data_IF_329518530075
#
_entry.id   IF_329518530075
#
_cell.length_a   1.000
_cell.length_b   1.000
_cell.length_c   1.000
_cell.angle_alpha   90.00
_cell.angle_beta   90.00
_cell.angle_gamma   90.00
#
_symmetry.space_group_name_H-M   'P 1'
#
loop_
_entity.id
_entity.type
_entity.pdbx_description
1 polymer ?
#
# COMPACT_ATOMS: atom_id res chain seq x y z
N UNK A 1 46.22 -30.42 5.81
CA UNK A 1 45.78 -29.46 4.76
C UNK A 1 44.03 -29.46 5.24
N UNK A 2 43.77 -27.73 5.75
CA UNK A 2 42.40 -27.83 6.43
C UNK A 2 41.73 -26.88 4.95
N UNK A 3 40.80 -27.35 4.59
CA UNK A 3 40.19 -26.43 3.71
C UNK A 3 39.09 -25.63 4.52
N UNK A 4 39.38 -24.59 4.54
CA UNK A 4 38.52 -23.48 5.06
C UNK A 4 36.92 -23.15 3.99
N UNK A 5 36.19 -23.89 4.47
CA UNK A 5 34.86 -23.24 3.55
C UNK A 5 34.17 -21.36 4.22
N UNK A 6 34.85 -20.72 2.77
CA UNK A 6 34.24 -19.62 2.82
C UNK A 6 32.60 -19.95 2.78
N UNK A 7 31.80 -19.40 3.70
CA UNK A 7 30.65 -19.00 3.64
C UNK A 7 30.09 -17.90 3.56
N UNK A 8 30.43 -17.35 1.69
CA UNK A 8 29.73 -16.21 1.59
C UNK A 8 28.42 -16.27 1.90
N UNK A 9 28.00 -15.48 3.00
CA UNK A 9 26.70 -14.65 3.26
C UNK A 9 26.46 -13.39 1.92
N UNK A 10 25.12 -14.02 1.48
CA UNK A 10 24.49 -13.50 -0.16
C UNK A 10 23.93 -12.37 0.87
N UNK A 11 24.32 -11.28 0.90
CA UNK A 11 23.54 -10.12 1.81
C UNK A 11 22.49 -9.79 0.69
N UNK A 12 21.39 -9.71 1.25
CA UNK A 12 20.36 -9.27 0.32
C UNK A 12 20.54 -7.91 0.35
N UNK A 13 20.93 -7.32 -0.55
CA UNK A 13 21.15 -6.07 -0.72
C UNK A 13 19.98 -4.83 -0.98
N UNK A 14 19.79 -4.36 0.27
CA UNK A 14 18.67 -3.68 -0.21
C UNK A 14 18.63 -2.61 -1.62
N UNK A 15 17.84 -2.26 -2.35
CA UNK A 15 17.88 -1.02 -2.94
C UNK A 15 17.88 0.20 -2.51
N UNK A 16 18.33 1.30 -2.71
CA UNK A 16 17.95 2.48 -2.00
C UNK A 16 16.99 2.97 -1.72
N UNK A 17 16.04 3.49 -0.69
CA UNK A 17 14.43 3.56 -0.47
C UNK A 17 14.41 4.52 -1.70
N UNK A 18 13.02 4.25 -2.48
CA UNK A 18 12.13 5.42 -4.05
C UNK A 18 11.84 6.53 -2.96
N UNK A 19 11.84 6.47 -1.44
CA UNK A 19 11.44 7.56 -1.17
C UNK A 19 12.51 8.45 -0.81
N UNK A 20 13.23 9.30 -1.64
CA UNK A 20 14.29 10.56 -0.83
C UNK A 20 14.07 11.62 -0.48
N UNK A 21 13.08 12.41 0.31
CA UNK A 21 13.00 13.18 0.70
C UNK A 21 12.30 14.11 -0.40
N UNK A 22 11.91 13.62 -1.04
CA UNK A 22 10.93 14.29 -2.34
C UNK A 22 9.93 13.75 -3.05
N UNK A 23 9.22 14.94 -3.67
CA UNK A 23 8.05 14.08 -4.47
C UNK A 23 6.46 13.72 -3.73
N UNK A 24 5.69 13.15 -4.06
CA UNK A 24 4.56 12.88 -3.60
C UNK A 24 4.32 11.21 -3.93
N UNK A 25 3.29 10.99 -2.83
CA UNK A 25 2.94 9.45 -3.48
C UNK A 25 1.20 9.39 -3.23
N UNK A 26 0.68 8.26 -3.71
CA UNK A 26 -0.69 8.83 -4.24
C UNK A 26 -1.37 6.85 -3.60
N UNK A 27 -1.91 6.92 -3.38
CA UNK A 27 -2.62 5.49 -2.52
C UNK A 27 -4.02 5.52 -3.03
N UNK A 28 -4.22 4.02 -3.84
CA UNK A 28 -5.65 3.58 -4.22
C UNK A 28 -5.26 2.38 -3.50
N UNK A 29 -6.94 2.20 -3.10
CA UNK A 29 -6.84 0.60 -1.39
C UNK A 29 -8.06 0.55 -1.76
N UNK A 30 -8.81 -0.61 -1.57
CA UNK A 30 -9.75 -1.67 -1.89
C UNK A 30 -10.57 -1.29 -0.32
N UNK A 31 -11.04 -2.86 0.39
CA UNK A 31 -11.10 -2.91 1.39
C UNK A 31 -12.87 -2.68 1.38
N UNK A 32 -13.55 -2.32 0.82
CA UNK A 32 -14.99 -2.02 0.30
C UNK A 32 -15.59 -3.17 -0.11
N UNK A 33 -15.23 -4.31 -0.85
CA UNK A 33 -15.51 -5.66 -1.54
C UNK A 33 -14.56 -6.55 -1.62
N UNK A 34 -14.51 -7.83 -1.37
CA UNK A 34 -13.58 -9.02 -1.71
C UNK A 34 -12.26 -8.94 -0.44
N UNK A 35 -12.08 -7.66 -0.36
CA UNK A 35 -10.59 -7.94 0.41
C UNK A 35 -10.88 -6.80 1.93
N UNK A 36 -10.95 -7.17 3.04
CA UNK A 36 -11.03 -6.89 4.21
C UNK A 36 -9.70 -6.58 5.06
N UNK A 37 -8.63 -7.21 4.60
CA UNK A 37 -7.39 -6.71 5.11
C UNK A 37 -7.06 -5.05 4.76
N UNK A 38 -8.04 -4.29 3.50
CA UNK A 38 -7.13 -2.81 3.87
C UNK A 38 -8.26 -2.10 4.44
N UNK A 39 -8.92 -2.50 5.30
CA UNK A 39 -9.50 -1.27 6.61
C UNK A 39 -7.70 -1.26 7.66
N UNK A 40 -7.42 -2.72 8.02
CA UNK A 40 -5.97 -2.65 8.47
C UNK A 40 -4.83 -2.04 8.23
N UNK A 41 -4.73 -2.21 6.63
CA UNK A 41 -3.42 -1.78 5.82
C UNK A 41 -3.40 -0.32 5.53
N UNK A 42 -4.62 0.14 5.24
CA UNK A 42 -5.15 1.60 5.37
C UNK A 42 -4.60 2.18 6.10
N UNK A 43 -5.16 2.18 7.40
CA UNK A 43 -4.79 2.61 8.53
C UNK A 43 -2.91 2.77 8.92
N UNK A 44 -2.52 1.26 8.80
CA UNK A 44 -1.35 1.07 9.20
C UNK A 44 -0.15 2.27 8.05
N UNK A 45 -0.83 2.31 6.93
CA UNK A 45 0.26 3.08 5.78
C UNK A 45 -0.08 4.52 6.05
N UNK A 46 -1.02 5.03 6.84
CA UNK A 46 -1.31 6.22 7.09
C UNK A 46 -0.24 7.03 8.35
N UNK A 47 -0.73 5.90 9.61
CA UNK A 47 0.54 5.44 10.71
C UNK A 47 1.85 5.98 9.92
N UNK A 48 2.49 5.01 9.01
CA UNK A 48 3.78 5.13 8.61
C UNK A 48 4.16 6.17 8.00
N UNK A 49 3.87 7.13 7.37
CA UNK A 49 3.62 7.83 6.71
C UNK A 49 3.80 9.29 7.45
N UNK A 50 2.58 9.37 8.60
CA UNK A 50 2.71 9.97 9.66
C UNK A 50 4.08 9.76 10.68
N UNK A 51 4.65 8.90 10.91
CA UNK A 51 5.70 8.33 12.00
C UNK A 51 7.07 9.16 11.13
N UNK A 52 7.01 8.80 9.37
CA UNK A 52 8.24 9.49 8.95
C UNK A 52 7.92 10.98 8.20
N UNK A 53 7.38 11.71 9.26
CA UNK A 53 7.22 13.21 8.79
C UNK A 53 6.50 13.31 7.36
N UNK A 54 5.71 12.61 6.64
CA UNK A 54 5.31 12.51 5.07
C UNK A 54 3.57 12.98 4.91
N UNK A 55 2.86 13.09 5.66
CA UNK A 55 1.70 14.07 5.83
C UNK A 55 1.50 14.60 4.27
N UNK A 56 2.28 15.86 4.39
CA UNK A 56 2.28 16.88 3.28
C UNK A 56 2.59 15.84 1.85
N UNK A 57 3.59 14.80 1.97
CA UNK A 57 3.43 14.04 0.68
C UNK A 57 2.77 13.26 -0.01
N UNK A 58 1.47 13.46 0.61
CA UNK A 58 0.07 12.19 0.51
C UNK A 58 -0.99 13.59 -0.11
N UNK A 59 -0.75 13.69 -1.24
CA UNK A 59 -2.09 14.90 -1.73
C UNK A 59 -3.11 14.10 -1.95
N UNK A 60 -3.45 12.47 -2.11
CA UNK A 60 -4.74 12.40 -2.77
C UNK A 60 -4.45 10.26 -1.68
N UNK A 61 -5.42 9.87 -0.71
CA UNK A 61 -5.83 8.98 -1.04
C UNK A 61 -7.07 8.81 -1.71
N UNK A 62 -6.70 7.69 -2.44
CA UNK A 62 -8.51 7.03 -2.71
C UNK A 62 -8.51 5.59 -2.18
N UNK A 63 -9.51 5.03 -1.53
CA UNK A 63 -10.22 4.39 -0.79
C UNK A 63 -11.53 3.98 -1.01
N UNK A 64 -11.91 2.59 -1.01
CA UNK A 64 -12.87 1.60 -1.63
C UNK A 64 -12.82 1.83 -3.19
N UNK A 65 -11.92 1.35 -3.57
CA UNK A 65 -11.32 1.93 -5.26
C UNK A 65 -12.10 0.22 -5.97
N UNK A 66 -12.99 -0.79 -5.07
CA UNK A 66 -13.38 -1.71 -5.99
C UNK A 66 -14.53 -1.12 -6.47
N UNK A 67 -14.83 -0.28 -7.39
CA UNK A 67 -15.97 0.69 -8.25
C UNK A 67 -17.20 0.49 -8.09
N UNK A 68 -17.16 -1.35 -8.29
CA UNK A 68 -18.55 -2.15 -9.06
C UNK A 68 -19.28 -2.66 -7.61
N UNK A 69 -18.41 -2.52 -6.49
CA UNK A 69 -19.36 -3.44 -5.43
C UNK A 69 -19.21 -2.79 -3.89
N UNK A 70 -20.27 -2.57 -3.00
CA UNK A 70 -19.64 -1.59 -1.62
C UNK A 70 -19.47 -2.49 -0.49
N UNK A 71 -19.42 -3.97 -0.95
CA UNK A 71 -20.38 -4.44 0.61
C UNK A 71 -18.72 -5.56 0.66
N UNK A 72 -18.32 -5.78 1.74
CA UNK A 72 -17.22 -6.86 2.20
C UNK A 72 -18.54 -8.35 2.49
N UNK A 73 -17.93 -9.37 2.05
CA UNK A 73 -18.24 -10.94 1.65
C UNK A 73 -18.41 -11.36 3.42
N UNK A 74 -18.11 -10.60 4.43
CA UNK A 74 -17.85 -11.02 5.60
C UNK A 74 -19.79 -10.32 6.02
N UNK A 75 -20.29 -11.77 6.44
CA UNK A 75 -21.77 -11.89 7.05
C UNK A 75 -21.35 -10.31 8.02
N UNK A 76 -22.51 -9.87 7.91
CA UNK A 76 -23.03 -8.44 9.05
C UNK A 76 -22.00 -7.26 9.09
N UNK A 77 -21.04 -7.37 7.95
CA UNK A 77 -19.93 -6.08 7.40
C UNK A 77 -20.18 -5.08 6.94
N UNK A 78 -20.35 -3.32 6.71
CA UNK A 78 -20.31 -3.20 5.61
C UNK A 78 -19.06 -3.06 5.40
N UNK A 79 -18.21 -3.31 4.01
CA UNK A 79 -16.82 -3.02 3.87
C UNK A 79 -16.39 -1.56 3.60
N UNK A 80 -17.61 -0.81 3.14
CA UNK A 80 -17.74 1.02 3.08
C UNK A 80 -17.92 1.45 4.26
N UNK A 81 -18.19 1.36 5.08
CA UNK A 81 -18.88 1.48 6.38
C UNK A 81 -16.98 1.42 7.03
N UNK A 82 -16.17 0.62 7.22
CA UNK A 82 -15.49 0.11 7.49
C UNK A 82 -14.24 0.74 7.03
N UNK A 83 -13.86 0.90 5.62
CA UNK A 83 -13.23 1.86 5.34
C UNK A 83 -13.14 2.74 5.61
N UNK A 84 -14.52 3.81 5.78
CA UNK A 84 -14.47 4.90 6.30
C UNK A 84 -13.80 5.35 7.56
N UNK A 85 -14.37 4.45 8.34
CA UNK A 85 -13.73 3.93 9.92
C UNK A 85 -12.39 4.04 9.91
N UNK A 86 -11.59 3.14 8.73
CA UNK A 86 -10.02 3.34 9.24
C UNK A 86 -9.43 4.82 8.25
N UNK A 87 -9.95 5.05 7.14
CA UNK A 87 -9.69 6.26 6.42
C UNK A 87 -9.72 7.87 7.63
N UNK A 88 -11.08 8.05 8.17
CA UNK A 88 -11.22 9.05 9.09
C UNK A 88 -10.76 9.13 10.27
N UNK A 89 -10.73 7.82 11.32
CA UNK A 89 -10.12 7.64 12.22
C UNK A 89 -8.01 7.90 12.04
N UNK A 90 -7.87 7.66 10.75
CA UNK A 90 -6.14 7.38 10.48
C UNK A 90 -5.88 8.82 9.97
N UNK A 91 -6.99 9.71 9.23
CA UNK A 91 -7.00 11.01 9.22
C UNK A 91 -6.47 12.04 10.34
N UNK A 92 -7.70 11.34 11.06
CA UNK A 92 -7.42 12.23 12.41
C UNK A 92 -6.68 12.04 13.56
N UNK A 93 -5.90 11.14 13.66
CA UNK A 93 -5.23 10.21 14.63
C UNK A 93 -3.85 10.73 14.14
N UNK A 94 -3.00 10.80 13.15
CA UNK A 94 -1.71 10.61 12.52
C UNK A 94 -2.01 12.49 11.25
N UNK A 95 -3.03 13.04 11.93
CA UNK A 95 -3.03 14.15 10.95
C UNK A 95 -2.56 14.61 9.61
N UNK A 96 -3.23 14.29 8.51
CA UNK A 96 -3.82 14.60 6.89
C UNK A 96 -4.47 15.66 7.11
N UNK A 97 -4.15 17.06 7.34
CA UNK A 97 -5.65 17.97 7.27
C UNK A 97 -5.79 18.62 5.42
N UNK A 98 -4.21 18.31 4.80
CA UNK A 98 -4.29 18.86 3.31
C UNK A 98 -4.42 17.68 2.09
N UNK A 99 -5.14 16.48 2.90
CA UNK A 99 -5.20 15.71 2.08
C UNK A 99 -6.20 15.15 1.73
N UNK A 100 -6.93 15.42 0.21
CA UNK A 100 -7.90 14.94 -0.35
C UNK A 100 -8.11 13.15 -0.51
N UNK A 101 -8.90 13.00 0.50
CA UNK A 101 -9.81 11.15 0.80
C UNK A 101 -11.21 11.02 -0.70
N UNK A 102 -10.57 10.36 -1.48
CA UNK A 102 -11.83 10.09 -1.76
C UNK A 102 -12.51 8.70 -1.97
N UNK A 103 -13.45 8.39 -1.94
CA UNK A 103 -14.39 7.13 -2.17
C UNK A 103 -14.28 6.66 -3.35
N UNK A 104 -13.90 6.25 -4.19
CA UNK A 104 -14.19 6.06 -5.23
C UNK A 104 -15.24 4.86 -5.69
N UNK A 105 -16.06 4.01 -4.80
CA UNK A 105 -17.09 3.36 -5.09
C UNK A 105 -18.39 5.14 -5.19
N UNK A 106 -18.39 5.82 -4.20
CA UNK A 106 -19.16 6.78 -3.95
C UNK A 106 -19.08 7.95 -5.59
N UNK A 107 -17.88 7.85 -5.93
CA UNK A 107 -17.20 9.01 -6.99
C UNK A 107 -16.35 8.86 -7.93
N UNK A 108 -16.07 7.08 -8.45
CA UNK A 108 -14.96 7.12 -9.40
C UNK A 108 -14.19 7.57 -10.55
N UNK A 109 -15.33 8.93 -11.13
CA UNK A 109 -15.18 10.31 -12.18
C UNK A 109 -13.82 10.97 -11.05
N UNK A 110 -14.46 11.45 -10.52
CA UNK A 110 -13.43 11.83 -9.31
C UNK A 110 -11.81 11.61 -8.40
N UNK A 111 -12.28 9.74 -8.61
CA UNK A 111 -11.23 9.33 -8.15
C UNK A 111 -9.95 9.41 -9.29
N UNK A 112 -10.49 9.08 -10.18
CA UNK A 112 -9.60 8.69 -11.86
C UNK A 112 -9.21 10.49 -11.97
N UNK A 113 -9.94 11.46 -11.92
CA UNK A 113 -10.01 13.25 -12.35
C UNK A 113 -8.59 13.96 -11.09
N UNK A 114 -8.50 12.69 -9.87
CA UNK A 114 -7.50 13.46 -8.65
C UNK A 114 -6.21 12.95 -8.97
N UNK A 115 -5.93 11.36 -9.59
CA UNK A 115 -4.95 10.82 -9.83
C UNK A 115 -4.47 11.50 -10.93
N UNK A 116 -5.05 11.53 -11.86
CA UNK A 116 -4.31 12.68 -13.44
C UNK A 116 -4.12 13.69 -12.83
N UNK A 117 -4.83 14.61 -12.36
CA UNK A 117 -4.18 15.72 -11.67
C UNK A 117 -3.03 16.04 -11.08
N UNK A 118 -2.48 14.59 -10.07
CA UNK A 118 -1.01 14.21 -9.17
C UNK A 118 -0.13 14.20 -10.32
N UNK A 119 -0.75 13.14 -11.51
CA UNK A 119 0.52 12.87 -12.71
C UNK A 119 0.55 14.13 -13.24
N UNK A 120 -0.23 14.51 -13.73
CA UNK A 120 -0.31 16.14 -14.63
C UNK A 120 0.94 16.81 -13.70
N UNK A 121 0.45 17.28 -12.37
CA UNK A 121 1.62 18.09 -11.66
C UNK A 121 3.31 17.40 -11.37
N UNK A 122 3.27 15.98 -12.37
CA UNK A 122 5.16 15.40 -11.66
C UNK A 122 6.33 16.03 -12.60
N UNK A 123 7.19 16.29 -12.49
CA UNK A 123 8.02 16.52 -12.56
C UNK A 123 9.65 15.94 -12.17
N UNK A 124 11.05 15.72 -12.87
CA UNK A 124 12.05 15.37 -12.29
C UNK A 124 12.22 15.51 -10.61
N UNK A 125 11.88 17.24 -10.45
CA UNK A 125 11.79 17.46 -9.24
C UNK A 125 10.81 17.55 -8.24
N UNK A 126 9.83 17.20 -8.45
CA UNK A 126 8.59 16.31 -7.75
C UNK A 126 7.96 15.56 -8.15
N UNK A 127 8.64 13.88 -8.49
CA UNK A 127 8.42 12.68 -8.90
C UNK A 127 6.97 12.28 -8.15
N UNK A 128 6.33 11.40 -8.51
CA UNK A 128 5.03 10.45 -8.03
C UNK A 128 5.23 9.30 -7.77
N UNK A 129 4.65 8.84 -6.86
CA UNK A 129 4.55 7.23 -6.27
C UNK A 129 3.04 7.05 -6.43
N UNK A 130 3.00 5.83 -7.24
CA UNK A 130 1.43 5.41 -7.48
C UNK A 130 1.25 3.88 -6.85
N UNK A 131 0.46 4.04 -5.46
CA UNK A 131 1.07 2.95 -4.46
C UNK A 131 -0.66 2.16 -4.79
N UNK A 132 -0.83 0.56 -5.72
CA UNK A 132 -1.77 -0.11 -5.86
C UNK A 132 -1.85 -1.15 -5.14
N UNK A 133 -2.95 -0.38 -3.71
CA UNK A 133 -3.38 -1.66 -2.88
C UNK A 133 -4.78 -1.93 -3.21
N UNK A 134 -5.22 -2.24 -4.03
CA UNK A 134 -6.94 -2.93 -4.60
C UNK A 134 -6.29 -2.54 -6.09
N UNK A 135 -7.64 -2.83 -6.66
CA UNK A 135 -7.56 -3.22 -8.34
C UNK A 135 -7.08 -1.91 -8.96
N UNK A 136 -6.90 -2.28 -10.02
CA UNK A 136 -5.69 -1.66 -10.98
C UNK A 136 -7.33 -0.07 -11.51
N UNK A 137 -8.19 -0.82 -11.57
CA UNK A 137 -8.95 0.77 -12.24
C UNK A 137 -8.93 1.94 -11.80
N UNK A 138 -8.61 2.15 -10.86
CA UNK A 138 -8.48 3.46 -10.88
C UNK A 138 -7.23 4.13 -10.99
N UNK A 139 -6.50 3.56 -10.75
CA UNK A 139 -5.04 3.86 -11.38
C UNK A 139 -5.21 3.93 -12.75
N UNK A 140 -5.26 2.68 -13.17
CA UNK A 140 -5.27 2.62 -14.81
C UNK A 140 -5.79 4.23 -15.67
N UNK A 141 -7.33 4.03 -14.99
CA UNK A 141 -8.08 5.54 -15.55
C UNK A 141 -7.37 6.56 -15.37
N UNK A 142 -6.65 6.46 -14.13
CA UNK A 142 -5.76 8.07 -13.57
C UNK A 142 -4.87 7.91 -14.64
N UNK A 143 -4.15 7.38 -15.07
CA UNK A 143 -2.78 6.82 -15.72
C UNK A 143 -3.25 7.09 -17.46
N UNK A 144 -4.31 6.73 -17.70
CA UNK A 144 -5.01 7.01 -19.09
C UNK A 144 -4.92 8.55 -19.61
N UNK A 145 -5.97 9.32 -18.32
CA UNK A 145 -6.21 10.41 -18.71
C UNK A 145 -5.30 11.45 -18.82
N UNK A 146 -3.93 11.25 -17.97
CA UNK A 146 -3.19 11.93 -17.57
C UNK A 146 -2.07 12.39 -18.87
N UNK A 147 -1.41 13.62 -19.36
CA UNK A 147 -0.83 13.81 -20.15
C UNK A 147 0.52 12.87 -20.39
N UNK A 148 0.72 12.48 -21.64
CA UNK A 148 1.67 11.19 -21.95
C UNK A 148 2.92 11.93 -21.47
N UNK A 149 2.97 12.72 -21.29
CA UNK A 149 4.46 13.77 -21.33
C UNK A 149 4.97 13.52 -19.42
N UNK A 150 3.95 13.38 -18.69
CA UNK A 150 4.36 13.37 -17.42
C UNK A 150 4.46 11.98 -16.83
N UNK A 151 4.02 11.14 -17.42
CA UNK A 151 4.39 9.41 -17.20
C UNK A 151 5.41 9.20 -16.82
N UNK A 152 6.99 9.28 -17.61
CA UNK A 152 8.11 9.08 -17.30
C UNK A 152 8.79 9.67 -15.91
N UNK A 153 7.69 10.54 -15.06
CA UNK A 153 7.72 11.19 -13.71
C UNK A 153 7.12 10.40 -12.63
N UNK A 154 6.19 8.98 -12.93
CA UNK A 154 5.90 8.34 -12.44
C UNK A 154 6.03 7.21 -12.02
N UNK A 155 5.79 6.23 -11.05
CA UNK A 155 6.43 4.82 -10.86
C UNK A 155 5.08 4.52 -9.90
N UNK A 156 4.48 2.97 -10.88
CA UNK A 156 3.57 2.55 -9.92
C UNK A 156 4.47 1.21 -9.56
N UNK A 157 3.69 1.16 -8.40
CA UNK A 157 4.02 -0.20 -7.47
C UNK A 157 2.44 -1.22 -7.13
N UNK A 158 2.65 -1.90 -7.68
CA UNK A 158 1.94 -3.32 -7.28
C UNK A 158 2.65 -4.78 -6.52
N UNK A 159 2.12 -5.41 -5.91
CA UNK A 159 2.24 -6.55 -5.21
C UNK A 159 0.79 -7.70 -5.64
N UNK A 160 1.20 -8.95 -5.32
CA UNK A 160 -0.04 -9.62 -5.26
C UNK A 160 -0.79 -10.06 -6.68
N UNK A 161 -1.20 -10.89 -6.69
CA UNK A 161 -2.16 -11.47 -8.01
C UNK A 161 -3.59 -10.74 -8.38
N UNK A 162 -3.99 -10.44 -6.47
CA UNK A 162 -5.22 -9.90 -6.39
C UNK A 162 -5.53 -8.56 -7.33
N UNK A 163 -4.24 -7.96 -6.51
CA UNK A 163 -4.67 -6.09 -6.86
C UNK A 163 -4.20 -6.08 -8.17
N UNK A 164 -3.52 -7.13 -9.25
CA UNK A 164 -2.93 -7.00 -10.70
C UNK A 164 -4.40 -7.24 -11.74
N UNK A 165 -4.86 -8.46 -10.87
CA UNK A 165 -5.66 -8.59 -12.30
C UNK A 165 -7.64 -8.57 -11.67
N UNK A 166 -7.70 -7.95 -10.51
CA UNK A 166 -9.06 -8.31 -9.69
C UNK A 166 -9.97 -7.47 -10.96
N UNK A 167 -10.29 -5.90 -11.38
CA UNK A 167 -10.59 -5.85 -12.38
C UNK A 167 -10.71 -6.23 -13.52
N UNK A 168 -9.72 -6.45 -14.38
CA UNK A 168 -9.62 -7.33 -15.57
C UNK A 168 -10.59 -8.50 -15.88
N UNK A 169 -11.13 -8.48 -17.45
CA UNK A 169 -12.25 -9.23 -17.88
C UNK A 169 -11.58 -10.58 -18.10
N UNK A 170 -9.76 -11.04 -17.93
CA UNK A 170 -9.07 -11.85 -18.46
C UNK A 170 -9.09 -12.73 -17.67
N UNK A 171 -9.81 -13.26 -16.58
CA UNK A 171 -9.76 -13.82 -15.38
C UNK A 171 -10.35 -14.81 -15.30
N UNK A 172 -9.40 -15.97 -15.56
CA UNK A 172 -10.31 -17.61 -15.19
C UNK A 172 -10.55 -18.04 -13.62
N UNK A 173 -9.57 -16.92 -12.95
CA UNK A 173 -9.75 -17.64 -11.39
C UNK A 173 -10.31 -16.99 -10.49
N UNK A 174 -11.09 -15.55 -10.86
CA UNK A 174 -12.00 -15.03 -10.26
C UNK A 174 -13.13 -14.53 -10.91
N UNK A 175 -14.54 -14.68 -10.09
CA UNK A 175 -15.73 -15.41 -10.44
C UNK A 175 -16.70 -13.48 -11.38
N UNK A 176 -15.90 -12.41 -10.82
CA UNK A 176 -16.43 -11.41 -10.84
C UNK A 176 -15.21 -10.79 -11.63
N UNK A 177 -15.84 -10.73 -13.38
CA UNK A 177 -15.23 -10.48 -14.50
C UNK A 177 -15.69 -8.84 -14.28
N UNK A 178 -14.78 -7.94 -14.12
CA UNK A 178 -15.61 -6.36 -14.71
C UNK A 178 -14.28 -6.24 -16.23
N UNK A 179 -15.15 -4.93 -16.48
CA UNK A 179 -14.10 -4.28 -18.03
C UNK A 179 -13.40 -3.40 -17.23
N UNK A 180 -12.39 -3.51 -16.69
CA UNK A 180 -11.08 -3.05 -15.81
C UNK A 180 -9.92 -3.01 -16.04
N UNK A 181 -8.91 -2.18 -15.81
CA UNK A 181 -7.43 -2.47 -16.15
C UNK A 181 -6.64 -3.59 -15.20
N UNK A 182 -6.48 -4.22 -15.44
CA UNK A 182 -4.99 -5.26 -15.05
C UNK A 182 -3.53 -4.04 -15.17
N UNK A 183 -2.74 -5.31 -13.97
CA UNK A 183 -1.15 -4.38 -13.74
C UNK A 183 -0.82 -4.67 -15.28
N UNK A 184 -1.45 -5.77 -16.06
CA UNK A 184 -0.41 -5.89 -17.35
C UNK A 184 -0.85 -5.23 -18.21
N UNK A 185 -1.67 -4.76 -18.69
CA UNK A 185 -2.53 -3.94 -19.78
C UNK A 185 -1.82 -2.80 -19.28
N UNK A 186 -2.04 -2.26 -17.76
CA UNK A 186 -1.07 -0.65 -17.77
C UNK A 186 0.69 -0.56 -18.17
N UNK A 187 0.95 -1.86 -17.65
CA UNK A 187 2.64 -2.24 -18.32
C UNK A 187 3.04 -1.83 -19.76
N UNK A 188 2.11 -2.46 -20.24
CA UNK A 188 1.84 -2.58 -22.04
C UNK A 188 1.54 -1.06 -22.51
N UNK A 189 0.38 -0.51 -22.25
CA UNK A 189 0.27 0.60 -22.68
C UNK A 189 1.07 1.40 -22.26
N UNK A 190 1.39 1.82 -21.79
CA UNK A 190 1.93 2.90 -21.02
C UNK A 190 3.62 2.84 -19.93
N UNK A 191 4.26 1.82 -20.02
CA UNK A 191 6.00 1.78 -19.67
C UNK A 191 6.75 1.85 -20.75
N UNK A 192 6.12 1.31 -21.90
CA UNK A 192 7.35 1.37 -22.91
C UNK A 192 6.68 2.54 -24.10
N UNK A 193 6.37 3.79 -23.71
CA UNK A 193 6.04 5.62 -24.40
C UNK A 193 7.30 5.84 -24.47
N UNK A 194 6.90 6.17 -25.98
CA UNK A 194 8.12 7.35 -27.12
C UNK A 194 8.14 8.46 -26.12
N UNK A 195 9.20 8.30 -25.69
CA UNK A 195 9.76 9.78 -24.91
C UNK A 195 9.63 9.49 -23.04
N UNK A 196 9.76 7.97 -22.86
CA UNK A 196 9.75 7.97 -21.50
C UNK A 196 8.58 7.61 -20.86
N UNK A 197 8.29 6.24 -20.63
CA UNK A 197 7.25 5.44 -20.03
C UNK A 197 7.01 5.72 -18.48
N UNK A 198 5.75 5.38 -17.94
CA UNK A 198 5.75 4.90 -16.58
C UNK A 198 7.01 4.01 -16.27
N UNK A 199 7.23 4.27 -15.01
CA UNK A 199 8.04 3.10 -14.68
C UNK A 199 7.12 2.76 -13.25
N UNK A 200 6.98 0.85 -13.92
CA UNK A 200 6.21 0.26 -13.19
C UNK A 200 7.56 -1.05 -12.31
N UNK A 201 6.88 -1.30 -10.88
CA UNK A 201 7.44 -2.16 -10.20
C UNK A 201 6.26 -3.04 -9.82
N UNK A 202 6.59 -4.26 -9.65
CA UNK A 202 6.20 -5.38 -9.10
C UNK A 202 7.34 -5.85 -8.41
N UNK A 203 6.47 -5.71 -6.94
CA UNK A 203 7.62 -6.82 -5.36
C UNK A 203 7.05 -7.68 -5.34
N UNK A 204 7.96 -8.23 -4.55
CA UNK A 204 7.48 -9.92 -3.69
C UNK A 204 6.16 -9.74 -3.16
N UNK A 205 5.27 -10.84 -2.89
CA UNK A 205 4.21 -10.31 -2.26
C UNK A 205 3.81 -10.86 -1.13
N UNK A 206 3.68 -9.43 -0.56
CA UNK A 206 3.63 -9.32 0.97
C UNK A 206 3.25 -9.71 1.69
N UNK A 207 2.41 -10.92 1.40
CA UNK A 207 1.66 -11.51 2.23
C UNK A 207 2.90 -12.84 2.30
N UNK A 208 4.07 -12.71 2.17
CA UNK A 208 5.17 -13.24 2.69
C UNK A 208 4.65 -15.42 2.48
N UNK A 209 4.16 -15.27 0.97
CA UNK A 209 4.07 -16.44 1.04
C UNK A 209 5.04 -17.14 -0.49
N UNK A 210 5.89 -16.01 -1.04
CA UNK A 210 7.29 -16.28 -1.50
C UNK A 210 8.10 -17.54 -1.36
N UNK A 211 8.38 -18.28 -1.94
CA UNK A 211 9.35 -19.57 -1.50
C UNK A 211 10.70 -19.81 -2.21
N UNK A 212 11.61 -19.87 -1.91
CA UNK A 212 12.76 -20.39 -2.93
C UNK A 212 12.67 -21.57 -3.28
N UNK A 213 13.52 -22.39 -3.92
CA UNK A 213 14.13 -23.23 -4.38
C UNK A 213 13.93 -24.32 -3.22
N UNK A 214 14.14 -24.45 -2.21
CA UNK A 214 14.06 -24.99 -1.39
C UNK A 214 12.60 -25.34 -0.43
N UNK A 215 11.79 -24.54 -0.73
CA UNK A 215 10.04 -24.20 -0.35
C UNK A 215 10.31 -23.77 0.97
N UNK A 216 11.40 -23.03 1.47
CA UNK A 216 11.46 -22.02 2.36
C UNK A 216 11.30 -20.61 2.09
N UNK A 217 9.93 -20.08 3.03
CA UNK A 217 9.76 -18.31 2.99
C UNK A 217 11.04 -17.67 2.66
N UNK A 218 10.75 -16.71 1.85
CA UNK A 218 11.79 -15.82 1.48
C UNK A 218 11.82 -14.74 2.42
N UNK A 219 10.90 -14.30 3.38
CA UNK A 219 10.62 -13.57 3.98
C UNK A 219 9.28 -13.57 4.52
N UNK A 220 9.15 -12.60 6.08
CA UNK A 220 8.08 -13.19 6.55
C UNK A 220 6.56 -12.24 6.20
N UNK A 221 6.12 -11.55 5.57
CA UNK A 221 5.53 -10.69 5.09
C UNK A 221 4.77 -9.62 6.66
N UNK A 222 3.73 -9.06 5.79
CA UNK A 222 2.54 -8.75 6.72
C UNK A 222 1.25 -9.18 7.06
N UNK A 223 1.07 -10.42 6.33
CA UNK A 223 0.27 -11.32 6.75
C UNK A 223 0.42 -12.47 8.00
N UNK A 224 0.30 -11.91 8.81
CA UNK A 224 1.34 -12.57 9.87
C UNK A 224 0.85 -13.02 11.66
N UNK A 225 0.84 -14.12 12.68
CA UNK A 225 0.36 -13.75 13.72
C UNK A 225 0.46 -12.52 13.97
N UNK A 226 -0.78 -12.00 15.03
CA UNK A 226 -1.19 -10.44 15.47
C UNK A 226 -0.34 -10.64 16.97
N UNK A 227 -0.10 -11.64 17.81
CA UNK A 227 1.29 -11.47 18.66
C UNK A 227 2.60 -10.72 17.64
N UNK A 228 2.86 -10.78 17.06
CA UNK A 228 3.87 -10.08 16.33
C UNK A 228 3.64 -8.65 15.99
N UNK A 229 2.71 -8.15 16.43
CA UNK A 229 2.10 -6.42 16.21
C UNK A 229 2.00 -6.19 17.71
N UNK A 230 1.50 -7.03 18.99
CA UNK A 230 1.38 -7.00 20.24
C UNK A 230 1.94 -5.74 20.75
N UNK A 231 3.63 -5.22 19.95
CA UNK A 231 4.06 -4.02 20.27
C UNK A 231 3.72 -3.13 20.23
N UNK A 232 2.41 -3.02 19.49
CA UNK A 232 1.55 -1.14 18.99
C UNK A 232 1.05 -0.76 20.44
N UNK A 233 0.55 -2.57 21.41
CA UNK A 233 0.16 -1.74 22.83
C UNK A 233 1.04 -1.74 23.84
N UNK A 234 1.99 -2.29 23.67
CA UNK A 234 2.85 -2.35 24.90
C UNK A 234 4.48 -1.66 25.02
N UNK A 235 4.88 -0.81 23.42
CA UNK A 235 6.04 -0.20 23.31
C UNK A 235 5.93 1.49 23.67
N UNK A 236 6.72 1.81 24.37
CA UNK A 236 6.29 2.96 24.88
C UNK A 236 6.87 4.29 23.65
N UNK A 237 7.05 3.79 22.59
CA UNK A 237 7.46 4.70 21.29
C UNK A 237 5.90 5.36 21.04
N UNK A 238 3.97 4.85 21.34
CA UNK A 238 3.49 5.17 21.06
C UNK A 238 2.79 6.66 22.09
N UNK A 239 3.27 7.10 22.94
CA UNK A 239 3.24 8.41 23.58
C UNK A 239 4.67 9.43 23.67
N UNK A 240 5.27 8.68 22.34
CA UNK A 240 6.10 10.23 21.35
C UNK A 240 4.86 11.09 21.13
N UNK A 241 5.77 12.73 21.04
CA UNK A 241 4.72 13.63 20.82
C UNK A 241 4.13 13.79 19.13
N UNK A 242 4.95 12.99 18.45
CA UNK A 242 4.00 12.60 17.09
C UNK A 242 2.65 11.56 16.81
N UNK A 243 2.14 10.99 17.73
CA UNK A 243 1.38 10.20 17.89
C UNK A 243 0.35 11.10 19.11
N UNK A 244 -0.80 10.92 18.62
CA UNK A 244 -2.22 11.23 19.50
C UNK A 244 -2.05 10.37 20.17
N UNK A 245 -2.31 10.77 21.71
CA UNK A 245 -2.80 9.46 22.43
C UNK A 245 -3.91 8.35 21.87
N UNK A 246 -4.10 6.96 22.31
CA UNK A 246 -4.25 6.03 21.85
C UNK A 246 -4.29 6.02 20.19
N UNK A 247 -3.56 6.36 19.48
CA UNK A 247 -3.60 6.16 18.04
C UNK A 247 -3.03 4.51 17.70
N UNK A 248 -1.84 4.28 18.43
CA UNK A 248 -1.82 2.81 18.51
C UNK A 248 -2.47 1.52 19.09
N UNK A 249 -3.44 1.83 19.85
CA UNK A 249 -4.45 1.22 20.32
C UNK A 249 -5.86 1.20 19.19
N UNK A 250 -5.71 2.17 18.78
CA UNK A 250 -6.74 2.60 17.87
C UNK A 250 -5.98 1.67 16.58
N UNK A 251 -5.29 1.94 16.11
CA UNK A 251 -4.23 0.88 14.62
C UNK A 251 -4.35 -0.39 14.97
N UNK A 252 -4.40 -0.74 16.46
CA UNK A 252 -4.26 -2.09 16.58
C UNK A 252 -5.49 -2.70 16.49
N UNK A 253 -6.45 -2.27 16.65
CA UNK A 253 -8.06 -2.59 16.81
C UNK A 253 -8.43 -2.26 15.22
N UNK A 254 -7.99 -1.60 14.42
CA UNK A 254 -8.60 -1.71 12.86
C UNK A 254 -7.82 -3.25 12.58
N UNK A 255 -6.64 -3.38 12.29
CA UNK A 255 -5.64 -4.47 12.55
C UNK A 255 -6.37 -5.45 12.47
N UNK A 256 -7.16 -5.60 14.01
CA UNK A 256 -7.76 -6.61 14.24
C UNK A 256 -9.11 -7.00 13.53
N UNK A 257 -9.86 -6.06 13.12
CA UNK A 257 -11.11 -5.93 12.36
C UNK A 257 -10.94 -7.09 10.95
N UNK A 258 -9.67 -6.87 10.60
CA UNK A 258 -9.01 -7.73 9.38
C UNK A 258 -9.40 -9.52 10.07
N UNK A 259 -8.94 -9.49 11.43
CA UNK A 259 -8.49 -11.13 11.95
C UNK A 259 -9.90 -11.73 12.41
N UNK A 260 -11.00 -11.26 11.80
CA UNK A 260 -12.29 -11.58 12.88
C UNK A 260 -12.91 -12.65 12.14
N UNK A 261 -12.62 -13.22 10.41
CA UNK A 261 -13.14 -14.32 10.23
C UNK A 261 -12.21 -15.38 10.74
N UNK A 262 -12.20 -15.60 11.97
CA UNK A 262 -11.50 -16.51 12.51
C UNK A 262 -10.45 -17.21 12.37
N UNK A 263 -9.46 -16.30 11.97
CA UNK A 263 -7.87 -16.35 11.48
C UNK A 263 -7.55 -15.65 13.08
N UNK A 264 -5.87 -16.17 13.19
CA UNK A 264 -5.11 -15.31 14.06
C UNK A 264 -4.09 -14.69 13.36
N UNK A 265 -4.33 -14.19 12.14
CA UNK A 265 -3.49 -13.46 11.48
C UNK A 265 -4.17 -12.29 11.04
N UNK A 266 -2.85 -10.76 11.60
CA UNK A 266 -3.61 -9.57 10.89
C UNK A 266 -3.24 -9.81 9.46
N UNK A 267 -3.89 -9.46 8.49
CA UNK A 267 -3.75 -9.46 6.88
C UNK A 267 -3.19 -7.92 7.03
N UNK A 268 -1.88 -7.39 6.97
CA UNK A 268 -2.07 -5.66 6.12
C UNK A 268 -0.91 -5.44 5.34
N UNK A 269 -1.11 -6.46 4.00
CA UNK A 269 -0.11 -6.93 3.36
C UNK A 269 0.36 -5.73 2.24
N UNK A 270 -0.89 -5.05 1.66
CA UNK A 270 -0.98 -4.05 1.16
C UNK A 270 0.29 -2.55 1.65
N UNK A 271 0.22 -2.53 2.88
CA UNK A 271 0.88 -1.54 3.84
C UNK A 271 2.37 -1.93 3.25
N UNK A 272 3.09 -3.30 2.62
CA UNK A 272 4.08 -3.60 2.43
C UNK A 272 4.70 -2.84 1.05
N UNK A 273 3.84 -2.43 0.47
CA UNK A 273 4.39 -1.44 -0.59
C UNK A 273 5.03 -0.02 -0.25
N UNK A 274 4.07 0.27 0.67
CA UNK A 274 4.72 1.55 1.81
C UNK A 274 5.75 1.58 2.26
N UNK A 275 6.05 0.40 2.75
CA UNK A 275 7.18 0.13 3.64
C UNK A 275 9.00 -0.17 2.73
N UNK A 276 8.30 -0.77 1.16
CA UNK A 276 9.28 -0.71 0.14
C UNK A 276 9.50 0.92 -0.47
N UNK A 277 8.79 1.77 -0.63
CA UNK A 277 9.12 3.12 -0.25
C UNK A 277 9.99 3.50 0.29
N UNK A 278 10.04 3.05 1.81
CA UNK A 278 10.69 4.10 2.80
C UNK A 278 11.97 3.17 2.98
N UNK A 279 12.43 1.45 2.77
CA UNK A 279 13.01 1.19 2.88
C UNK A 279 13.90 0.61 2.40
N UNK A 280 13.58 0.77 0.29
CA UNK A 280 14.07 -0.10 -0.45
C UNK A 280 14.08 -1.63 -0.51
N UNK A 281 13.63 -2.41 0.62
CA UNK A 281 13.47 -3.77 0.69
C UNK A 281 11.67 -3.97 0.80
N UNK A 282 11.69 -4.84 -0.41
CA UNK A 282 10.42 -6.00 -0.66
C UNK A 282 10.64 -6.53 0.39
N UNK A 283 11.41 -7.25 0.70
CA UNK A 283 11.04 -8.16 2.17
C UNK A 283 10.83 -8.19 3.18
N UNK A 284 9.34 -7.29 3.85
CA UNK A 284 8.92 -6.77 4.76
C UNK A 284 8.55 -7.71 6.22
N UNK A 285 8.39 -7.28 7.18
CA UNK A 285 8.11 -8.12 8.62
C UNK A 285 7.82 -7.20 9.21
N UNK A 286 6.79 -7.49 10.52
CA UNK A 286 6.49 -6.32 11.96
C UNK A 286 7.19 -5.91 12.46
N UNK A 287 8.66 -6.44 11.94
CA UNK A 287 9.47 -5.75 12.68
C UNK A 287 10.39 -4.51 12.40
N UNK A 288 10.21 -4.45 10.75
CA UNK A 288 10.53 -3.31 10.07
C UNK A 288 9.28 -2.43 10.43
N UNK A 289 8.17 -2.87 10.25
CA UNK A 289 7.14 -1.81 10.12
C UNK A 289 7.34 -1.39 11.51
N UNK A 290 7.79 -2.22 12.64
CA UNK A 290 7.88 -1.69 14.00
C UNK A 290 9.09 -0.17 14.43
N UNK A 291 10.75 -0.22 14.03
CA UNK A 291 11.37 0.18 13.44
C UNK A 291 11.18 1.39 12.86
N UNK A 292 10.06 1.43 11.80
CA UNK A 292 9.85 2.65 11.36
C UNK A 292 8.99 3.38 12.38
N UNK A 293 8.18 2.93 12.87
CA UNK A 293 7.33 3.31 13.76
C UNK A 293 7.55 3.53 15.10
N UNK A 294 8.70 3.23 15.84
CA UNK A 294 9.32 3.13 17.02
C UNK A 294 10.34 4.51 16.78
N UNK A 295 10.76 4.75 15.35
CA UNK A 295 11.85 5.57 15.16
C UNK A 295 11.61 6.64 14.48
N UNK A 296 10.40 7.51 14.82
CA UNK A 296 10.08 8.26 14.07
C UNK A 296 11.17 9.84 13.38
N UNK A 297 10.96 9.84 12.36
CA UNK A 297 11.46 10.78 11.57
C UNK A 297 10.82 12.15 12.15
N UNK A 298 11.26 13.14 12.98
CA UNK A 298 10.76 14.22 13.19
C UNK A 298 11.39 15.59 12.50
N UNK A 299 10.35 16.33 11.31
CA UNK A 299 10.34 17.13 10.60
C UNK A 299 10.92 18.39 11.66
N UNK A 300 12.38 18.65 11.32
CA UNK A 300 12.96 19.79 11.59
C UNK A 300 12.54 21.32 10.98
#
# INVERSE_FOLDING_TARGET
MLVALLLASVGVYAADPLWNGRGRIVISSDGNAHDEDDWGASALMLALLASQGMQEALPVYVYCDHIWEGRSDRKGYDGRAEMIESIEGGRDRFGFPDTEFICAYDDPERAYEAVAREIDRSSRRNPLILIAAGPMQVLGEGIARAKPSKRKYVTLISHGHWNDIHSSKDREKYKSAHDGWSYEEIVEAFASEKGGGLNCIHIHDQNGRDRDASGKRLFDGLNTNRDRFSWLRTSEARHLPVYKEGSWEWLYSRMEECSKNGGRDFDVSDAGMLVYVLTGSDHTSPEVVKDLMEHPKQND
#
